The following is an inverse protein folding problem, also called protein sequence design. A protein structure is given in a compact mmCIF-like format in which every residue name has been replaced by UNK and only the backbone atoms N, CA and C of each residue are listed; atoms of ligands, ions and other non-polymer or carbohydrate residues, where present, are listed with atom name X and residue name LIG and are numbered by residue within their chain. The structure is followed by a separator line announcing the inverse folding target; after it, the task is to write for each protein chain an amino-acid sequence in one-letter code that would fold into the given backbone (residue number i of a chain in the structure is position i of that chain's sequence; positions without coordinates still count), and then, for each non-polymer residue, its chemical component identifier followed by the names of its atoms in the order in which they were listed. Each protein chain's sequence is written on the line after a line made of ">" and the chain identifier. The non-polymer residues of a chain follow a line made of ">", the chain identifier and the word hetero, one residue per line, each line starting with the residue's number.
data_IF_620859099318
#
_entry.id   IF_620859099318
#
_cell.length_a   1.000
_cell.length_b   1.000
_cell.length_c   1.000
_cell.angle_alpha   90.00
_cell.angle_beta   90.00
_cell.angle_gamma   90.00
#
_symmetry.space_group_name_H-M   'P 1'
#
loop_
_entity.id
_entity.type
_entity.pdbx_description
1 polymer ?
#
# COMPACT_ATOMS: atom_id res chain seq x y z
N UNK A 1 -17.87 -29.08 -64.74
CA UNK A 1 -17.45 -28.12 -64.43
C UNK A 1 -17.73 -27.56 -63.51
N UNK A 2 -18.82 -27.09 -63.36
CA UNK A 2 -19.42 -25.37 -62.77
C UNK A 2 -19.95 -26.32 -60.94
N UNK A 3 -20.53 -27.55 -60.73
CA UNK A 3 -20.61 -28.28 -59.80
C UNK A 3 -19.42 -28.72 -58.65
N UNK A 4 -18.08 -29.19 -59.16
CA UNK A 4 -17.07 -29.59 -58.82
C UNK A 4 -16.43 -28.31 -58.62
N UNK A 5 -16.36 -27.16 -58.68
CA UNK A 5 -15.65 -25.99 -58.46
C UNK A 5 -16.99 -25.22 -56.91
N UNK A 6 -18.05 -25.37 -57.42
CA UNK A 6 -18.80 -25.09 -56.08
C UNK A 6 -18.55 -25.95 -54.59
N UNK A 7 -18.39 -27.04 -55.06
CA UNK A 7 -18.51 -28.17 -53.82
C UNK A 7 -16.78 -27.40 -53.27
N UNK A 8 -15.86 -27.40 -53.85
CA UNK A 8 -14.57 -26.90 -53.32
C UNK A 8 -14.70 -25.54 -52.76
N UNK A 9 -15.17 -24.94 -53.06
CA UNK A 9 -15.59 -23.11 -52.20
C UNK A 9 -15.88 -23.40 -51.01
N UNK A 10 -16.98 -24.09 -51.13
CA UNK A 10 -17.90 -24.58 -50.50
C UNK A 10 -16.64 -25.66 -49.00
N UNK A 11 -15.88 -26.37 -49.30
CA UNK A 11 -15.08 -26.74 -47.99
C UNK A 11 -13.95 -26.08 -47.69
N UNK A 12 -13.37 -25.34 -48.51
CA UNK A 12 -12.42 -23.93 -48.24
C UNK A 12 -12.82 -23.17 -47.09
N UNK A 13 -14.52 -22.61 -47.46
CA UNK A 13 -15.25 -21.55 -45.71
C UNK A 13 -15.53 -22.23 -44.98
N UNK A 14 -15.97 -23.93 -44.82
CA UNK A 14 -16.09 -24.40 -43.58
C UNK A 14 -14.84 -24.70 -43.12
N UNK A 15 -13.59 -25.15 -43.86
CA UNK A 15 -12.33 -24.89 -42.73
C UNK A 15 -11.68 -24.05 -42.62
N UNK A 16 -11.91 -22.75 -43.05
CA UNK A 16 -11.59 -21.20 -42.50
C UNK A 16 -12.59 -20.88 -41.56
N UNK A 17 -13.60 -21.09 -41.59
CA UNK A 17 -13.98 -20.99 -40.33
C UNK A 17 -14.12 -21.75 -38.61
N UNK A 18 -13.67 -22.70 -39.47
CA UNK A 18 -13.45 -24.07 -38.31
C UNK A 18 -12.01 -23.91 -37.40
N UNK A 19 -10.89 -23.06 -38.61
CA UNK A 19 -9.53 -23.05 -38.25
C UNK A 19 -9.53 -21.29 -37.63
N UNK A 20 -10.42 -20.48 -38.00
CA UNK A 20 -10.50 -19.10 -37.21
C UNK A 20 -11.34 -19.02 -36.21
N UNK A 21 -12.46 -20.77 -35.76
CA UNK A 21 -12.77 -20.68 -34.48
C UNK A 21 -11.38 -21.43 -33.54
N UNK A 22 -10.81 -22.04 -34.10
CA UNK A 22 -9.90 -22.45 -33.29
C UNK A 22 -9.14 -21.69 -32.84
N UNK A 23 -8.38 -20.76 -33.48
CA UNK A 23 -7.54 -19.66 -33.16
C UNK A 23 -7.90 -18.82 -32.52
N UNK A 24 -9.52 -18.02 -32.54
CA UNK A 24 -10.25 -17.48 -31.50
C UNK A 24 -10.57 -18.20 -30.19
N UNK A 25 -10.27 -19.74 -30.14
CA UNK A 25 -10.59 -20.18 -28.95
C UNK A 25 -9.65 -20.36 -28.14
N UNK A 26 -7.81 -20.49 -28.89
CA UNK A 26 -6.52 -20.66 -28.67
C UNK A 26 -6.20 -19.10 -28.34
N UNK A 27 -6.58 -17.98 -28.86
CA UNK A 27 -6.18 -17.01 -28.21
C UNK A 27 -6.78 -16.43 -26.78
N UNK A 28 -8.25 -17.78 -26.52
CA UNK A 28 -8.92 -16.92 -25.15
C UNK A 28 -7.94 -17.81 -24.09
N UNK A 29 -6.80 -19.06 -24.38
CA UNK A 29 -5.79 -19.86 -23.52
C UNK A 29 -4.90 -19.65 -23.72
N UNK A 30 -4.20 -18.45 -23.64
CA UNK A 30 -3.17 -18.12 -23.11
C UNK A 30 -3.33 -16.39 -22.36
N UNK A 31 -4.22 -16.97 -21.27
CA UNK A 31 -4.19 -15.71 -20.47
C UNK A 31 -2.90 -16.11 -19.46
N UNK A 32 -1.83 -15.98 -19.40
CA UNK A 32 -1.05 -15.58 -18.37
C UNK A 32 -1.65 -16.03 -16.89
N UNK A 33 -1.59 -17.29 -16.52
CA UNK A 33 -2.33 -17.20 -15.28
C UNK A 33 -0.86 -16.87 -14.35
N UNK A 34 -1.27 -15.30 -13.93
CA UNK A 34 -0.47 -14.58 -12.94
C UNK A 34 -1.17 -13.88 -12.18
N UNK A 35 -0.74 -13.36 -10.63
CA UNK A 35 -1.02 -12.10 -10.19
C UNK A 35 0.64 -11.01 -10.14
N UNK A 36 0.63 -10.10 -10.10
CA UNK A 36 1.55 -8.96 -9.97
C UNK A 36 1.04 -8.29 -8.76
N UNK A 37 1.67 -8.74 -7.87
CA UNK A 37 1.91 -7.88 -6.62
C UNK A 37 2.88 -6.88 -6.11
N UNK A 38 1.94 -5.85 -6.03
CA UNK A 38 2.99 -4.97 -4.73
C UNK A 38 2.64 -4.38 -3.39
N UNK A 39 4.33 -4.10 -3.49
CA UNK A 39 4.18 -3.86 -1.75
C UNK A 39 5.73 -3.41 -1.33
N UNK A 40 5.55 -2.67 -0.06
CA UNK A 40 6.95 -1.74 0.60
C UNK A 40 7.68 -2.97 1.28
N UNK A 41 8.86 -2.87 1.60
CA UNK A 41 9.97 -3.42 2.44
C UNK A 41 10.41 -3.00 3.72
N UNK A 42 9.02 -2.95 4.15
CA UNK A 42 8.95 -2.61 5.52
C UNK A 42 7.93 -3.02 6.67
N UNK A 43 8.26 -3.02 8.20
CA UNK A 43 7.21 -3.96 8.89
C UNK A 43 5.43 -4.12 8.91
N UNK A 44 5.42 -2.71 8.21
CA UNK A 44 3.81 -2.18 8.12
C UNK A 44 3.08 -2.91 6.96
N UNK A 45 4.03 -4.00 6.08
CA UNK A 45 3.50 -5.30 4.61
C UNK A 45 4.20 -6.29 5.20
N UNK A 46 3.73 -6.43 6.65
CA UNK A 46 4.19 -7.74 7.25
C UNK A 46 3.58 -8.92 6.58
N UNK A 47 2.17 -8.87 6.23
CA UNK A 47 1.41 -9.60 5.71
C UNK A 47 1.61 -9.99 4.74
N UNK A 48 1.90 -9.17 3.22
CA UNK A 48 2.89 -9.81 2.18
C UNK A 48 3.82 -10.43 1.56
N UNK A 49 5.01 -9.94 3.07
CA UNK A 49 5.91 -10.44 3.15
C UNK A 49 6.21 -11.88 3.95
N UNK A 50 5.76 -11.88 5.02
CA UNK A 50 5.47 -13.44 5.38
C UNK A 50 4.90 -14.20 4.70
N UNK A 51 3.37 -13.81 4.34
CA UNK A 51 2.59 -15.20 3.43
C UNK A 51 3.30 -14.93 2.25
N UNK A 52 3.81 -14.55 1.44
CA UNK A 52 4.89 -15.11 0.86
C UNK A 52 6.08 -15.70 1.22
N UNK A 53 6.72 -15.21 1.51
CA UNK A 53 8.38 -16.09 2.32
C UNK A 53 7.64 -17.43 2.74
N UNK A 54 6.62 -17.80 3.64
CA UNK A 54 6.15 -18.77 4.47
C UNK A 54 5.39 -19.47 2.99
N UNK A 55 5.02 -19.09 1.78
CA UNK A 55 4.23 -19.72 0.36
C UNK A 55 2.96 -20.01 0.74
N UNK A 56 2.20 -19.56 1.73
CA UNK A 56 0.91 -19.24 1.93
C UNK A 56 0.22 -18.74 0.54
N UNK A 57 0.41 -17.71 0.42
CA UNK A 57 0.21 -17.37 -0.92
C UNK A 57 -0.16 -18.36 -2.35
N UNK A 58 1.62 -18.90 -2.14
CA UNK A 58 1.55 -19.70 -3.50
C UNK A 58 0.64 -20.63 -3.09
N UNK A 59 0.98 -21.74 -1.97
CA UNK A 59 -0.63 -22.97 -1.33
C UNK A 59 -1.75 -22.73 -1.93
N UNK A 60 -1.68 -21.36 -1.30
CA UNK A 60 -3.66 -20.93 -1.65
C UNK A 60 -4.05 -20.71 -2.57
N UNK A 61 -3.24 -20.19 -3.84
CA UNK A 61 -3.58 -19.80 -5.05
C UNK A 61 -3.83 -21.23 -5.96
N UNK A 62 -2.74 -22.04 -5.77
CA UNK A 62 -2.69 -22.92 -6.22
C UNK A 62 -1.36 -23.11 -7.45
N UNK A 63 -0.83 -23.84 -8.30
CA UNK A 63 0.86 -24.16 -8.68
C UNK A 63 0.37 -23.73 -10.31
N UNK A 64 -0.75 -23.45 -10.60
CA UNK A 64 -1.20 -22.90 -11.73
C UNK A 64 -1.08 -21.57 -12.10
N UNK A 65 -0.90 -20.49 -11.50
CA UNK A 65 -0.90 -18.94 -10.85
C UNK A 65 0.73 -19.07 -10.86
N UNK A 66 1.15 -17.83 -11.30
CA UNK A 66 2.48 -17.83 -11.00
C UNK A 66 2.39 -15.88 -10.24
N UNK A 67 3.00 -16.17 -9.04
CA UNK A 67 2.78 -14.82 -8.47
C UNK A 67 4.38 -13.90 -8.59
N UNK A 68 3.91 -12.61 -9.00
CA UNK A 68 4.98 -11.67 -9.77
C UNK A 68 5.13 -10.60 -8.64
N UNK A 69 6.45 -10.79 -7.87
CA UNK A 69 5.83 -9.39 -6.96
C UNK A 69 7.32 -8.08 -7.35
N UNK A 70 6.46 -6.57 -6.73
CA UNK A 70 6.91 -5.51 -6.99
C UNK A 70 7.76 -5.22 -5.76
N UNK A 71 8.18 -4.46 -5.50
CA UNK A 71 8.92 -3.91 -4.72
C UNK A 71 8.78 -2.52 -5.12
N UNK A 72 8.41 -1.49 -4.00
CA UNK A 72 8.09 -0.01 -4.14
C UNK A 72 8.63 0.69 -2.60
N UNK A 73 8.89 2.45 -3.01
CA UNK A 73 9.13 2.93 -2.01
C UNK A 73 8.35 4.29 -1.87
N UNK A 74 7.12 4.20 -2.27
CA UNK A 74 6.12 5.19 -2.08
C UNK A 74 5.01 5.11 -2.88
N UNK A 75 3.73 5.12 -2.32
CA UNK A 75 2.22 4.92 -2.42
C UNK A 75 1.93 5.57 -3.62
N UNK A 76 2.43 6.76 -4.40
CA UNK A 76 2.12 7.53 -5.78
C UNK A 76 2.83 6.34 -6.62
N UNK A 77 4.00 5.98 -6.96
CA UNK A 77 4.68 4.88 -7.81
C UNK A 77 3.85 3.42 -7.69
N UNK A 78 3.32 3.25 -6.84
CA UNK A 78 2.29 1.85 -6.77
C UNK A 78 0.63 2.57 -7.67
N UNK A 79 0.78 3.70 -7.51
CA UNK A 79 -0.75 4.49 -7.82
C UNK A 79 -0.67 4.35 -9.23
N UNK A 80 0.43 4.82 -9.99
CA UNK A 80 1.21 4.74 -11.63
C UNK A 80 1.12 3.40 -11.97
N UNK A 81 1.35 2.44 -11.62
CA UNK A 81 1.91 1.04 -12.06
C UNK A 81 0.20 0.34 -11.89
N UNK A 82 -0.52 0.75 -10.92
CA UNK A 82 -2.00 0.41 -11.12
C UNK A 82 -2.44 0.57 -12.52
N UNK A 83 -2.41 2.28 -12.40
CA UNK A 83 -3.37 2.69 -13.92
C UNK A 83 -2.85 2.36 -15.47
N UNK A 84 -0.90 1.94 -15.53
CA UNK A 84 -0.29 1.40 -16.54
C UNK A 84 -0.75 0.00 -16.76
N UNK A 85 -1.03 -0.40 -15.75
CA UNK A 85 -1.57 -2.09 -15.71
C UNK A 85 -0.48 -3.50 -15.42
N UNK A 86 0.66 -2.47 -14.93
CA UNK A 86 2.21 -2.91 -14.72
C UNK A 86 2.08 -4.05 -13.16
N UNK A 87 0.85 -3.82 -12.69
CA UNK A 87 0.49 -4.73 -11.04
C UNK A 87 -1.19 -4.83 -11.20
N UNK A 88 -1.82 -5.69 -10.70
CA UNK A 88 -2.87 -6.22 -9.92
C UNK A 88 -3.77 -5.60 -8.83
N UNK A 89 -2.68 -5.95 -7.80
CA UNK A 89 -3.25 -5.65 -6.56
C UNK A 89 -1.57 -5.06 -5.98
N UNK A 90 -2.22 -4.55 -4.60
CA UNK A 90 -1.13 -3.89 -3.98
C UNK A 90 -1.63 -3.49 -2.60
N UNK A 91 -0.27 -3.69 -1.57
CA UNK A 91 -0.93 -2.96 -0.40
C UNK A 91 0.00 -1.74 -0.18
N UNK A 92 -0.54 -0.59 0.44
CA UNK A 92 -0.43 0.57 0.09
C UNK A 92 -1.28 1.27 1.66
N UNK A 93 -1.12 2.35 1.56
CA UNK A 93 -1.70 2.86 3.41
C UNK A 93 -2.74 3.86 2.10
N UNK A 94 -3.53 4.62 3.11
CA UNK A 94 -5.13 5.19 2.46
C UNK A 94 -5.21 6.18 1.42
N UNK A 95 -4.00 7.14 1.63
CA UNK A 95 -3.66 8.12 0.88
C UNK A 95 -3.87 7.66 -0.67
N UNK A 96 -2.92 6.84 -0.66
CA UNK A 96 -2.76 6.19 -1.54
C UNK A 96 -3.60 5.31 -2.11
N UNK A 97 -4.25 4.38 -1.76
CA UNK A 97 -5.97 3.92 -1.84
C UNK A 97 -7.18 4.81 -2.36
N UNK A 98 -7.10 6.31 -1.34
CA UNK A 98 -8.09 7.13 -1.87
C UNK A 98 -7.66 7.98 -3.08
N UNK A 99 -6.43 7.83 -3.27
CA UNK A 99 -5.89 8.41 -5.09
C UNK A 99 -6.25 7.74 -6.13
N UNK A 100 -6.36 6.38 -5.85
CA UNK A 100 -6.10 5.77 -6.78
C UNK A 100 -7.76 4.84 -7.17
N UNK A 101 -8.53 4.97 -5.91
CA UNK A 101 -9.73 5.27 -6.37
C UNK A 101 -10.38 6.12 -6.95
N UNK A 102 -10.10 7.26 -6.50
CA UNK A 102 -10.74 8.94 -7.28
C UNK A 102 -10.33 8.95 -8.57
N UNK A 103 -9.15 8.66 -9.07
CA UNK A 103 -8.61 9.02 -10.36
C UNK A 103 -8.16 8.00 -11.05
N UNK A 104 -9.11 6.44 -11.09
CA UNK A 104 -8.96 5.69 -11.91
C UNK A 104 -10.08 6.14 -12.55
N UNK A 105 -10.58 5.36 -13.81
CA UNK A 105 -11.97 5.73 -14.86
C UNK A 105 -12.81 4.49 -14.13
N UNK A 106 -13.75 5.30 -13.79
CA UNK A 106 -15.24 4.42 -13.66
C UNK A 106 -14.86 3.69 -12.50
N UNK A 107 -13.60 4.12 -11.24
CA UNK A 107 -13.58 3.61 -10.10
C UNK A 107 -12.73 2.64 -9.96
N UNK A 108 -12.01 2.36 -11.15
CA UNK A 108 -11.62 0.86 -11.16
C UNK A 108 -10.33 0.41 -10.57
N UNK A 109 -10.69 1.03 -9.24
CA UNK A 109 -9.75 0.44 -7.94
C UNK A 109 -10.37 0.48 -6.77
N UNK A 110 -10.58 -0.63 -6.13
CA UNK A 110 -10.86 -0.52 -4.70
C UNK A 110 -10.60 -1.34 -3.70
N UNK A 111 -10.69 -1.19 -2.32
CA UNK A 111 -10.23 -1.50 -1.27
C UNK A 111 -10.85 -3.22 -0.89
N UNK A 112 -10.27 -4.03 -0.75
CA UNK A 112 -10.21 -5.46 -1.17
C UNK A 112 -10.14 -5.95 0.99
N UNK A 113 -9.02 -5.40 1.69
CA UNK A 113 -9.05 -5.74 2.59
C UNK A 113 -8.57 -4.69 3.81
N UNK A 114 -8.39 -4.83 5.12
CA UNK A 114 -6.83 -3.84 5.34
C UNK A 114 -6.18 -5.28 5.97
N UNK A 115 -4.27 -4.76 6.64
CA UNK A 115 -3.44 -5.38 6.35
C UNK A 115 -2.86 -5.01 7.62
N UNK A 116 -2.61 -3.78 7.97
CA UNK A 116 -1.95 -3.25 9.00
C UNK A 116 -2.66 -1.74 9.65
N UNK A 117 -2.71 -1.76 11.06
CA UNK A 117 -3.32 -0.70 11.94
C UNK A 117 -2.06 0.32 12.71
N UNK A 118 -2.38 1.34 13.17
CA UNK A 118 -1.27 2.19 13.45
C UNK A 118 0.20 2.34 12.70
N UNK A 119 1.33 2.11 13.81
CA UNK A 119 2.81 1.81 13.43
C UNK A 119 2.73 3.03 12.52
N UNK A 120 2.76 4.77 13.21
CA UNK A 120 3.25 5.91 12.29
C UNK A 120 3.84 6.58 13.69
N UNK A 121 4.87 7.46 13.38
CA UNK A 121 4.79 8.21 14.87
C UNK A 121 5.74 9.54 14.46
N UNK A 122 5.95 10.68 15.05
CA UNK A 122 6.17 11.71 14.85
C UNK A 122 7.60 11.73 16.08
N UNK A 123 8.72 11.92 15.37
CA UNK A 123 9.95 11.85 16.16
C UNK A 123 10.99 12.89 16.05
N UNK A 124 11.47 13.41 17.10
CA UNK A 124 11.92 14.80 17.39
C UNK A 124 13.04 14.37 17.50
N UNK A 125 13.92 15.35 17.05
CA UNK A 125 15.51 15.26 16.61
C UNK A 125 16.42 15.44 18.48
N UNK A 126 17.17 14.86 18.36
CA UNK A 126 17.52 15.19 20.20
C UNK A 126 18.23 16.28 20.68
N UNK A 127 18.63 17.21 19.42
CA UNK A 127 18.96 18.42 19.62
C UNK A 127 17.93 19.22 19.11
N UNK A 128 16.91 18.99 19.05
CA UNK A 128 15.73 19.96 19.20
C UNK A 128 14.85 20.16 20.36
N UNK A 129 13.93 21.76 20.39
CA UNK A 129 13.17 21.78 21.42
C UNK A 129 12.01 21.65 21.32
N UNK A 130 11.43 20.72 20.54
CA UNK A 130 9.92 20.76 20.44
C UNK A 130 9.43 19.90 20.91
N UNK A 131 8.56 19.98 22.11
CA UNK A 131 7.37 19.25 22.88
C UNK A 131 6.06 19.79 22.98
N UNK A 132 5.69 20.41 21.53
CA UNK A 132 4.44 20.27 21.20
C UNK A 132 4.12 20.98 20.05
N UNK A 133 2.90 21.17 19.48
CA UNK A 133 2.37 21.84 18.02
C UNK A 133 2.94 23.24 17.90
N UNK A 134 3.18 24.00 19.03
CA UNK A 134 3.38 25.45 18.98
C UNK A 134 5.36 26.01 19.11
N UNK A 135 5.69 24.71 19.15
CA UNK A 135 7.23 24.84 18.83
C UNK A 135 7.74 24.38 18.00
N UNK A 136 6.85 24.09 16.92
CA UNK A 136 7.09 23.80 15.30
C UNK A 136 7.07 25.22 14.52
N UNK A 137 6.74 26.03 14.97
CA UNK A 137 7.03 27.64 13.90
C UNK A 137 8.65 27.46 13.62
N UNK A 138 8.74 27.60 12.67
CA UNK A 138 10.05 27.57 11.68
C UNK A 138 11.22 26.61 11.69
N UNK A 139 10.42 25.57 11.84
CA UNK A 139 11.10 23.52 12.13
C UNK A 139 11.36 23.11 10.59
N UNK A 140 11.75 22.57 10.44
CA UNK A 140 11.62 21.63 9.19
C UNK A 140 11.66 19.96 9.97
N UNK A 141 10.23 19.77 8.91
CA UNK A 141 9.87 18.15 9.27
C UNK A 141 10.14 17.15 7.97
N UNK A 142 10.75 16.17 8.46
CA UNK A 142 10.66 15.36 6.86
C UNK A 142 9.01 14.46 6.84
N UNK A 143 8.63 14.14 6.14
CA UNK A 143 7.40 12.80 5.85
C UNK A 143 8.11 12.46 4.65
N UNK A 144 7.71 11.30 4.63
CA UNK A 144 7.54 10.17 3.10
C UNK A 144 7.03 11.45 2.11
N UNK A 145 6.86 10.93 0.30
CA UNK A 145 6.81 11.39 -0.36
C UNK A 145 5.37 12.50 -0.31
N UNK A 146 5.17 13.35 -0.86
CA UNK A 146 3.96 14.29 -1.04
C UNK A 146 2.78 13.17 -1.41
N UNK A 147 1.40 13.57 -1.03
CA UNK A 147 0.01 12.81 -1.15
C UNK A 147 0.58 11.22 -0.47
N UNK A 148 1.79 11.00 0.16
CA UNK A 148 1.55 9.56 0.86
C UNK A 148 1.18 10.06 2.10
N UNK A 149 0.54 8.71 2.93
CA UNK A 149 -0.49 8.93 4.31
C UNK A 149 0.27 9.82 5.16
N UNK A 150 1.07 9.83 5.38
CA UNK A 150 2.28 10.29 7.04
C UNK A 150 2.61 12.55 6.54
N UNK A 151 2.48 12.55 4.76
CA UNK A 151 2.35 13.39 4.61
C UNK A 151 1.31 14.37 4.80
N UNK A 152 0.09 14.08 4.47
CA UNK A 152 -1.26 14.31 4.89
C UNK A 152 -1.69 14.29 6.37
N UNK A 153 -1.46 13.60 7.03
CA UNK A 153 -1.59 13.57 8.60
C UNK A 153 -0.79 14.52 9.04
N UNK A 154 0.88 14.71 8.78
CA UNK A 154 1.19 15.34 9.06
C UNK A 154 1.07 17.47 8.54
N UNK A 155 0.21 17.22 7.56
CA UNK A 155 -0.16 18.91 6.98
C UNK A 155 -1.54 19.05 7.32
N UNK A 156 -2.30 17.93 8.01
CA UNK A 156 -3.40 17.83 8.80
C UNK A 156 -2.83 18.35 10.60
N UNK A 157 -2.48 17.70 10.65
CA UNK A 157 -1.74 18.36 12.43
C UNK A 157 -1.37 19.21 12.68
N UNK A 158 -0.24 20.40 11.33
CA UNK A 158 -0.10 21.65 11.26
C UNK A 158 -1.53 22.37 11.22
N UNK A 159 -2.19 22.18 10.50
CA UNK A 159 -3.49 22.72 10.59
C UNK A 159 -4.71 23.47 11.64
N UNK A 160 -4.67 21.77 12.23
CA UNK A 160 -4.81 21.76 13.53
C UNK A 160 -4.46 22.24 14.52
N UNK A 161 -3.05 22.99 14.59
CA UNK A 161 -2.35 23.73 15.08
C UNK A 161 -2.32 25.48 15.07
N UNK A 162 -3.05 25.48 13.88
CA UNK A 162 -2.95 26.78 13.15
C UNK A 162 -1.92 27.34 12.80
N UNK A 163 -1.35 26.38 11.68
CA UNK A 163 0.34 26.07 11.39
C UNK A 163 -0.13 26.00 10.15
N UNK A 164 1.18 26.83 8.92
CA UNK A 164 0.99 26.12 8.18
C UNK A 164 2.15 26.11 7.19
N UNK A 165 2.10 25.13 6.39
CA UNK A 165 3.69 24.90 5.51
C UNK A 165 4.26 26.59 4.80
N UNK A 166 5.38 26.09 4.79
CA UNK A 166 5.78 27.60 4.06
C UNK A 166 5.79 27.50 2.53
N UNK A 167 5.46 26.63 1.76
CA UNK A 167 5.11 26.99 0.45
C UNK A 167 3.36 27.45 0.44
N UNK A 168 2.78 27.18 1.87
CA UNK A 168 1.56 27.54 1.86
C UNK A 168 1.53 28.95 2.35
N UNK A 169 2.65 29.34 2.78
CA UNK A 169 3.19 30.51 2.94
C UNK A 169 3.07 30.78 4.67
N UNK A 170 3.06 29.75 5.01
CA UNK A 170 3.41 29.72 6.78
C UNK A 170 5.03 29.69 7.19
N UNK A 171 5.33 28.54 7.91
CA UNK A 171 6.50 29.30 8.62
C UNK A 171 6.99 27.50 8.82
N UNK A 172 6.24 26.64 8.83
CA UNK A 172 7.00 25.22 8.25
C UNK A 172 7.67 25.08 7.61
N UNK A 173 8.65 24.68 7.61
CA UNK A 173 9.65 23.74 6.59
C UNK A 173 9.13 22.54 6.25
N UNK A 174 8.21 21.82 5.43
CA UNK A 174 8.02 20.43 4.91
C UNK A 174 8.52 19.85 4.19
N UNK A 175 9.68 18.89 4.54
CA UNK A 175 10.46 18.19 3.27
C UNK A 175 9.74 16.58 3.08
N UNK A 176 9.59 16.60 1.81
CA UNK A 176 8.99 15.09 1.30
C UNK A 176 10.18 14.68 0.73
N UNK A 177 10.67 13.40 1.13
CA UNK A 177 11.58 12.81 0.81
C UNK A 177 11.64 10.93 0.97
N UNK A 178 11.87 10.09 0.49
CA UNK A 178 11.87 9.02 0.66
C UNK A 178 12.52 8.24 2.19
N UNK A 179 12.18 7.16 2.97
CA UNK A 179 12.65 6.89 4.63
C UNK A 179 13.80 6.98 4.53
N UNK A 180 14.69 6.79 3.64
CA UNK A 180 16.39 5.93 3.88
C UNK A 180 17.01 7.87 3.83
N UNK A 181 16.80 8.80 3.24
CA UNK A 181 17.02 10.03 3.41
C UNK A 181 16.31 10.71 4.23
N UNK A 182 15.31 10.07 4.79
CA UNK A 182 14.86 10.86 6.35
C UNK A 182 15.67 10.31 7.44
N UNK A 183 16.19 9.45 7.27
CA UNK A 183 17.24 8.76 8.30
C UNK A 183 18.56 9.45 7.91
N UNK A 184 18.95 9.78 6.75
CA UNK A 184 19.95 10.85 7.00
C UNK A 184 20.19 11.79 6.77
N UNK A 185 19.51 12.61 6.70
CA UNK A 185 19.13 14.36 6.92
C UNK A 185 18.66 14.35 8.35
N UNK A 186 18.19 13.27 9.25
CA UNK A 186 18.16 13.09 10.92
C UNK A 186 19.40 12.96 11.23
N UNK A 187 20.68 12.61 10.81
CA UNK A 187 21.83 11.96 11.50
C UNK A 187 22.78 12.96 10.98
N UNK A 188 22.20 13.86 10.25
CA UNK A 188 23.29 15.36 10.29
C UNK A 188 22.60 16.38 11.04
N UNK A 189 21.55 16.19 11.51
CA UNK A 189 20.63 17.68 12.20
C UNK A 189 19.79 18.67 11.30
N UNK A 190 20.09 18.10 9.81
CA UNK A 190 19.41 18.77 9.04
C UNK A 190 17.93 18.43 8.60
N UNK A 191 17.31 18.36 10.07
CA UNK A 191 16.10 18.31 10.28
C UNK A 191 15.44 18.46 11.77
N UNK A 192 14.64 18.90 12.39
CA UNK A 192 14.25 19.30 13.42
C UNK A 192 13.20 17.71 14.28
N UNK A 193 12.60 17.52 13.12
CA UNK A 193 11.09 16.24 13.66
C UNK A 193 11.05 15.41 12.19
N UNK A 194 10.63 14.34 12.34
CA UNK A 194 10.45 13.47 11.14
C UNK A 194 9.04 13.09 11.85
N UNK A 195 7.86 12.86 10.76
CA UNK A 195 6.94 11.76 10.46
C UNK A 195 6.94 10.41 10.07
N UNK A 196 7.09 9.34 10.11
CA UNK A 196 8.23 8.39 9.49
C UNK A 196 7.00 7.15 10.43
N UNK A 197 6.96 5.80 9.25
CA UNK A 197 6.04 4.59 9.09
C UNK A 197 6.95 4.09 10.14
N UNK A 198 6.86 2.95 11.01
CA UNK A 198 7.49 1.65 11.23
C UNK A 198 8.18 1.21 10.62
N UNK A 199 9.29 0.80 10.10
CA UNK A 199 10.41 0.38 11.18
C UNK A 199 10.89 2.02 11.37
N UNK A 200 10.69 2.89 10.54
CA UNK A 200 11.50 4.00 10.47
C UNK A 200 11.97 4.60 11.83
N UNK A 201 10.61 4.80 12.75
CA UNK A 201 10.56 5.50 13.88
C UNK A 201 11.01 4.99 14.74
N UNK A 202 10.83 3.40 14.91
CA UNK A 202 12.00 2.48 16.08
C UNK A 202 13.39 3.30 15.76
N UNK A 203 14.18 2.91 14.30
CA UNK A 203 15.12 3.09 13.95
C UNK A 203 15.55 4.74 14.45
N UNK A 204 15.23 5.67 14.56
CA UNK A 204 15.55 7.29 14.47
C UNK A 204 15.24 7.32 16.28
N UNK A 205 14.70 6.52 16.91
CA UNK A 205 14.63 6.68 18.46
C UNK A 205 15.84 5.54 18.97
N UNK A 206 15.97 4.28 18.37
CA UNK A 206 17.05 3.67 18.77
C UNK A 206 18.42 3.82 18.75
N UNK A 207 18.52 3.93 17.35
CA UNK A 207 20.12 4.55 16.93
C UNK A 207 20.34 5.90 16.94
N UNK A 208 19.37 6.60 16.67
CA UNK A 208 19.85 8.16 16.77
C UNK A 208 19.72 8.70 18.12
N UNK A 209 18.98 8.22 18.56
CA UNK A 209 18.41 9.22 19.89
C UNK A 209 17.20 9.88 20.09
N UNK A 210 16.65 10.07 18.96
CA UNK A 210 15.02 10.37 18.93
C UNK A 210 14.17 10.53 19.79
N UNK A 211 13.56 11.43 20.04
CA UNK A 211 12.19 11.36 20.78
C UNK A 211 10.63 11.06 20.13
N UNK A 212 10.37 10.23 20.39
CA UNK A 212 9.06 9.95 20.16
C UNK A 212 7.84 10.80 20.70
N UNK A 213 7.41 11.61 20.24
CA UNK A 213 6.83 12.89 20.48
C UNK A 213 4.94 12.28 20.74
N UNK A 214 4.99 11.20 19.76
CA UNK A 214 3.34 11.15 19.98
C UNK A 214 3.33 9.57 18.45
N UNK A 215 2.48 8.80 19.54
CA UNK A 215 1.91 7.83 17.97
C UNK A 215 0.95 8.61 16.97
N UNK A 216 0.77 8.08 15.79
CA UNK A 216 -0.21 8.86 14.89
C UNK A 216 -1.72 8.19 15.57
N UNK A 217 -1.08 6.83 16.19
CA UNK A 217 -2.54 6.60 16.37
C UNK A 217 -3.55 7.51 17.59
N UNK A 218 -2.67 7.75 18.47
CA UNK A 218 -3.15 8.60 19.37
C UNK A 218 -4.03 9.75 18.80
N UNK A 219 -3.87 10.12 17.85
CA UNK A 219 -4.82 11.16 17.44
C UNK A 219 -6.17 10.25 16.63
N UNK A 220 -6.16 9.43 16.26
CA UNK A 220 -7.55 8.89 16.14
C UNK A 220 -8.28 8.28 17.01
N UNK A 221 -9.52 8.30 16.61
CA UNK A 221 -10.33 8.09 17.38
C UNK A 221 -10.34 6.30 17.16
N UNK A 222 -10.68 5.85 18.30
CA UNK A 222 -10.86 4.39 19.20
C UNK A 222 -8.86 4.21 19.67
N UNK A 223 -8.08 5.32 18.95
CA UNK A 223 -6.59 4.68 18.85
C UNK A 223 -6.76 3.79 17.58
N UNK A 224 -7.50 3.78 16.74
CA UNK A 224 -7.27 3.26 15.35
C UNK A 224 -7.49 3.75 14.10
N UNK A 225 -6.26 3.27 12.96
CA UNK A 225 -6.25 4.16 11.61
C UNK A 225 -6.16 3.33 10.99
N UNK A 226 -6.33 2.53 9.67
CA UNK A 226 -5.84 1.84 8.27
C UNK A 226 -4.76 2.47 7.87
N UNK A 227 -3.59 1.85 8.14
CA UNK A 227 -2.08 2.17 7.72
C UNK A 227 -1.41 1.23 6.80
N UNK A 228 -1.91 0.47 6.19
CA UNK A 228 -1.70 -0.37 5.06
C UNK A 228 -3.03 -0.99 4.49
N UNK A 229 -3.29 -0.93 3.31
CA UNK A 229 -4.64 -1.62 2.79
C UNK A 229 -4.29 -2.54 1.92
N UNK A 230 -4.72 -3.39 1.34
CA UNK A 230 -4.92 -4.43 0.13
C UNK A 230 -6.02 -3.38 -0.93
N UNK A 231 -5.40 -2.95 -1.72
CA UNK A 231 -6.22 -2.56 -3.16
C UNK A 231 -6.16 -3.43 -4.60
N UNK A 232 -6.95 -3.86 -4.94
CA UNK A 232 -6.47 -4.09 -6.73
C UNK A 232 -7.68 -3.38 -7.24
N UNK A 233 -7.22 -3.98 -8.99
CA UNK A 233 -7.62 -3.33 -10.02
C UNK A 233 -9.44 -4.07 -10.33
N UNK A 234 -10.37 -3.57 -10.34
CA UNK A 234 -11.59 -3.93 -10.78
C UNK A 234 -11.44 -4.68 -12.05
N UNK A 235 -11.08 -4.36 -13.07
CA UNK A 235 -10.79 -4.93 -14.49
C UNK A 235 -10.30 -6.95 -13.69
N UNK A 236 -8.97 -6.46 -13.27
CA UNK A 236 -8.29 -7.99 -12.83
C UNK A 236 -9.34 -8.34 -11.99
N UNK A 237 -10.05 -7.68 -11.41
CA UNK A 237 -10.90 -8.97 -10.01
C UNK A 237 -11.98 -9.77 -11.27
N UNK A 238 -12.70 -8.61 -12.04
CA UNK A 238 -13.59 -9.31 -12.55
C UNK A 238 -13.34 -10.73 -13.91
N UNK A 239 -11.98 -10.59 -13.98
CA UNK A 239 -11.84 -11.52 -15.13
C UNK A 239 -11.21 -12.64 -14.72
N UNK A 240 -10.67 -12.30 -12.89
CA UNK A 240 -9.86 -13.74 -12.24
C UNK A 240 -10.06 -14.01 -10.92
N UNK A 241 -11.68 -14.25 -11.15
CA UNK A 241 -12.69 -13.52 -9.61
C UNK A 241 -12.05 -14.67 -8.60
N UNK A 242 -11.61 -15.55 -9.17
CA UNK A 242 -11.47 -17.27 -8.66
C UNK A 242 -9.86 -16.88 -7.88
N UNK A 243 -8.96 -16.42 -8.25
CA UNK A 243 -7.82 -16.36 -7.90
C UNK A 243 -7.69 -15.10 -7.03
N UNK A 244 -8.76 -14.24 -6.82
CA UNK A 244 -8.44 -12.86 -6.00
C UNK A 244 -8.99 -13.49 -4.56
N UNK A 245 -10.31 -14.46 -4.72
CA UNK A 245 -10.91 -15.00 -3.36
C UNK A 245 -9.57 -15.99 -3.37
N UNK A 246 -9.07 -16.63 -4.01
CA UNK A 246 -8.17 -17.31 -3.25
C UNK A 246 -7.45 -16.65 -2.47
N UNK A 247 -6.65 -15.39 -3.09
CA UNK A 247 -5.93 -14.68 -2.56
C UNK A 247 -6.26 -13.75 -1.17
N UNK A 248 -7.27 -13.62 -1.10
CA UNK A 248 -8.00 -13.11 0.38
C UNK A 248 -8.16 -13.96 1.25
N UNK A 249 -8.04 -15.10 0.65
CA UNK A 249 -8.60 -16.11 1.55
C UNK A 249 -6.88 -16.72 2.00
N UNK A 250 -5.97 -16.42 1.62
CA UNK A 250 -4.61 -16.44 1.89
C UNK A 250 -4.38 -15.42 2.73
N UNK A 251 -4.26 -13.88 2.15
CA UNK A 251 -4.61 -13.17 3.31
C UNK A 251 -4.61 -13.21 4.78
N UNK A 252 -5.98 -13.21 4.71
CA UNK A 252 -6.67 -13.49 6.33
C UNK A 252 -6.19 -14.43 6.93
N UNK A 253 -5.37 -15.76 6.20
CA UNK A 253 -4.92 -16.41 6.43
C UNK A 253 -3.38 -16.40 7.19
N UNK A 254 -2.67 -15.53 6.76
CA UNK A 254 -1.85 -14.72 6.92
C UNK A 254 -1.98 -14.04 8.11
N UNK A 255 -2.95 -13.16 7.92
CA UNK A 255 -3.71 -12.30 8.78
C UNK A 255 -3.34 -13.11 10.27
N UNK A 256 -3.61 -14.39 10.99
CA UNK A 256 -4.02 -15.38 11.69
C UNK A 256 -2.78 -15.90 12.01
N UNK A 257 -2.26 -16.19 11.06
CA UNK A 257 -0.32 -17.01 11.03
C UNK A 257 0.07 -15.89 11.97
N UNK A 258 0.57 -14.60 11.47
CA UNK A 258 0.96 -13.60 12.08
C UNK A 258 0.83 -13.51 13.39
N UNK A 259 -0.55 -13.37 13.86
CA UNK A 259 -0.56 -12.48 15.22
C UNK A 259 -0.78 -13.96 16.03
N UNK A 260 -0.85 -15.04 15.80
CA UNK A 260 -0.59 -16.37 16.16
C UNK A 260 1.26 -16.85 16.68
N UNK A 261 2.00 -16.13 15.65
CA UNK A 261 3.08 -16.33 15.67
C UNK A 261 3.77 -15.28 15.57
N UNK A 262 4.10 -14.32 16.38
CA UNK A 262 4.51 -13.27 16.70
C UNK A 262 6.48 -13.35 16.49
N UNK A 263 6.88 -14.47 17.36
CA UNK A 263 8.45 -14.58 17.06
C UNK A 263 8.79 -15.10 15.56
N UNK A 264 8.00 -15.99 15.22
CA UNK A 264 8.67 -16.43 14.32
C UNK A 264 8.50 -15.53 12.76
N UNK A 265 7.13 -14.46 13.19
CA UNK A 265 7.00 -13.35 11.99
C UNK A 265 8.39 -12.29 12.13
N UNK A 266 9.08 -11.82 13.27
CA UNK A 266 9.86 -11.46 13.32
C UNK A 266 11.20 -12.03 12.45
N UNK A 267 11.25 -13.34 12.63
CA UNK A 267 12.64 -13.94 12.19
C UNK A 267 11.89 -14.06 9.88
N UNK A 268 10.75 -14.32 10.39
CA UNK A 268 10.86 -14.52 8.93
C UNK A 268 10.66 -13.29 7.87
N UNK A 269 10.51 -12.00 8.21
CA UNK A 269 10.59 -10.75 8.16
C UNK A 269 11.88 -10.41 7.84
N UNK A 270 12.84 -10.62 9.16
CA UNK A 270 14.43 -10.54 8.66
C UNK A 270 14.92 -11.55 7.98
N UNK A 271 14.72 -12.37 7.63
CA UNK A 271 15.26 -13.37 6.45
C UNK A 271 14.91 -12.69 5.27
N UNK A 272 13.86 -12.12 4.62
CA UNK A 272 13.37 -11.28 3.95
C UNK A 272 14.08 -9.95 3.62
N UNK A 273 14.49 -9.08 5.16
CA UNK A 273 15.21 -7.85 4.72
C UNK A 273 16.50 -8.80 4.26
N UNK A 274 17.38 -9.60 4.93
CA UNK A 274 18.84 -10.51 4.31
C UNK A 274 18.97 -10.48 3.09
N UNK A 275 17.66 -11.39 2.29
CA UNK A 275 17.77 -11.89 1.03
C UNK A 275 17.37 -10.75 0.07
N UNK A 276 16.48 -9.73 0.53
CA UNK A 276 16.61 -8.19 -0.29
C UNK A 276 17.49 -7.19 -0.20
N UNK A 277 17.94 -7.16 0.91
CA UNK A 277 18.77 -6.20 0.60
C UNK A 277 20.43 -6.20 1.38
N UNK A 278 20.63 -7.93 1.62
CA UNK A 278 21.74 -8.33 1.93
C UNK A 278 22.09 -8.26 3.53
N UNK A 279 21.67 -7.48 4.59
CA UNK A 279 21.76 -7.27 5.97
C UNK A 279 20.36 -7.58 6.75
N UNK A 280 20.08 -7.96 7.65
CA UNK A 280 19.23 -7.89 8.62
C UNK A 280 19.38 -6.59 9.44
N UNK A 281 17.85 -6.24 9.85
CA UNK A 281 17.95 -5.46 10.68
C UNK A 281 18.08 -6.00 12.25
N UNK A 282 18.64 -5.13 13.20
CA UNK A 282 18.50 -5.42 14.70
C UNK A 282 17.56 -6.20 14.99
N UNK A 283 17.83 -7.19 15.72
CA UNK A 283 16.10 -7.49 16.55
C UNK A 283 15.36 -7.13 17.14
N UNK A 284 15.77 -6.36 17.94
CA UNK A 284 15.22 -5.23 19.02
C UNK A 284 14.20 -4.03 18.38
N UNK A 285 14.96 -3.79 16.97
CA UNK A 285 14.60 -2.67 15.79
C UNK A 285 12.94 -3.75 15.23
N UNK A 286 13.30 -4.55 14.65
CA UNK A 286 12.08 -5.61 14.21
C UNK A 286 10.95 -5.77 15.30
N UNK A 287 11.71 -6.46 16.25
CA UNK A 287 10.19 -6.35 18.05
C UNK A 287 9.63 -5.60 18.38
N UNK A 288 10.23 -4.03 18.46
CA UNK A 288 9.72 -2.79 18.27
C UNK A 288 8.77 -2.74 17.79
N UNK A 289 9.55 -2.59 16.53
CA UNK A 289 8.32 -1.93 15.30
C UNK A 289 7.14 -2.83 14.93
N UNK A 290 7.07 -4.02 14.98
CA UNK A 290 5.66 -5.07 15.01
C UNK A 290 4.92 -4.68 16.53
N UNK A 291 5.87 -4.69 17.51
CA UNK A 291 5.09 -4.34 18.70
C UNK A 291 4.18 -2.86 18.34
N UNK A 292 4.34 -1.98 18.36
CA UNK A 292 3.96 -0.66 17.51
C UNK A 292 2.85 -0.67 16.64
N UNK A 293 2.34 -2.32 15.44
CA UNK A 293 1.76 -2.27 14.57
C UNK A 293 0.59 -3.24 15.37
N UNK A 294 -0.86 -3.48 14.87
CA UNK A 294 -2.30 -3.81 14.98
C UNK A 294 -1.93 -4.54 13.71
N UNK A 295 -2.02 -6.16 13.07
CA UNK A 295 -2.14 -6.69 12.31
C UNK A 295 -3.51 -7.37 12.10
N UNK A 296 -4.23 -6.44 10.83
CA UNK A 296 -5.66 -6.59 10.68
C UNK A 296 -6.03 -6.82 9.27
N UNK A 297 -6.90 -7.57 9.07
CA UNK A 297 -7.78 -7.28 7.96
C UNK A 297 -9.04 -7.02 7.47
N UNK A 298 -9.17 -5.94 9.13
CA UNK A 298 -10.16 -5.28 9.06
C UNK A 298 -9.70 -3.92 8.19
N UNK A 299 -10.55 -3.12 7.57
CA UNK A 299 -9.82 -1.71 6.78
C UNK A 299 -10.25 -0.86 7.64
N UNK A 300 -11.00 -1.02 8.44
CA UNK A 300 -10.97 0.63 9.67
C UNK A 300 -11.77 1.25 8.43
N UNK A 301 -13.08 1.25 8.29
CA UNK A 301 -13.83 2.05 7.00
C UNK A 301 -14.06 3.28 7.52
N UNK A 302 -14.36 3.36 8.63
CA UNK A 302 -14.24 5.23 9.58
C UNK A 302 -12.90 5.97 9.08
N UNK A 303 -11.92 5.18 9.21
CA UNK A 303 -10.73 5.87 9.41
C UNK A 303 -10.32 6.30 7.84
N UNK A 304 -10.46 5.38 6.77
CA UNK A 304 -10.69 6.07 5.27
C UNK A 304 -11.27 7.50 5.21
N UNK A 305 -12.86 7.42 5.58
CA UNK A 305 -13.26 8.11 5.09
C UNK A 305 -13.31 9.84 5.69
N UNK A 306 -12.53 9.40 7.61
CA UNK A 306 -11.83 10.76 8.50
C UNK A 306 -10.65 11.27 7.54
N UNK A 307 -9.96 10.76 6.41
CA UNK A 307 -8.45 10.59 6.12
C UNK A 307 -8.99 11.31 5.05
N UNK A 308 -9.67 10.49 4.41
CA UNK A 308 -10.40 11.56 2.86
C UNK A 308 -10.69 12.83 3.22
N UNK A 309 -11.43 13.47 4.04
CA UNK A 309 -11.96 14.85 4.73
C UNK A 309 -10.28 15.48 5.22
N UNK A 310 -9.91 14.69 6.07
CA UNK A 310 -8.93 15.32 6.41
C UNK A 310 -7.74 15.73 4.92
N UNK A 311 -7.84 14.70 3.58
CA UNK A 311 -6.75 14.88 2.55
C UNK A 311 -7.53 16.16 1.81
N UNK A 312 -8.96 16.13 1.49
CA UNK A 312 -9.67 16.96 1.03
C UNK A 312 -9.82 18.90 1.62
N UNK A 313 -9.69 18.40 2.68
CA UNK A 313 -9.16 19.88 3.78
C UNK A 313 -8.13 20.31 3.31
N UNK A 314 -6.92 19.61 2.88
CA UNK A 314 -5.75 19.92 2.52
C UNK A 314 -5.31 20.30 0.51
N UNK A 315 -6.32 20.20 -0.36
CA UNK A 315 -6.47 19.98 -1.39
C UNK A 315 -6.24 18.86 -1.95
N UNK A 316 -6.10 17.73 -1.48
CA UNK A 316 -5.51 16.79 -2.19
C UNK A 316 -6.09 15.76 -2.89
N UNK A 317 -7.45 15.98 -2.76
CA UNK A 317 -8.20 15.34 -3.26
C UNK A 317 -8.37 15.59 -4.88
N UNK A 318 -8.64 17.24 -4.84
CA UNK A 318 -8.73 17.68 -6.12
C UNK A 318 -9.89 17.94 -7.37
N UNK A 319 -10.93 17.39 -5.94
CA UNK A 319 -12.36 17.59 -6.89
C UNK A 319 -13.43 17.85 -5.52
N UNK A 320 -13.81 19.50 -5.86
CA UNK A 320 -15.13 19.69 -4.91
C UNK A 320 -15.85 18.58 -4.21
N UNK A 321 -16.41 17.63 -4.70
CA UNK A 321 -17.23 16.46 -4.58
C UNK A 321 -16.55 14.99 -5.29
N UNK A 322 -16.35 14.39 -3.75
CA UNK A 322 -15.84 12.96 -4.23
C UNK A 322 -16.55 12.30 -3.61
N UNK A 323 -17.37 10.79 -3.59
CA UNK A 323 -17.84 9.55 -3.38
C UNK A 323 -17.05 9.06 -3.05
N UNK A 324 -17.29 8.15 -2.09
CA UNK A 324 -16.32 6.91 -1.64
C UNK A 324 -17.15 5.70 -1.59
N UNK A 325 -18.53 6.14 -1.46
CA UNK A 325 -19.29 4.91 -0.87
C UNK A 325 -19.17 3.57 -1.81
N UNK A 326 -18.53 3.56 -3.03
CA UNK A 326 -17.91 2.35 -3.63
C UNK A 326 -16.52 1.97 -3.45
N UNK A 327 -15.91 2.81 -2.53
CA UNK A 327 -14.44 2.49 -2.35
C UNK A 327 -13.74 0.76 -2.13
N UNK A 328 -14.98 -0.05 -0.91
CA UNK A 328 -14.52 -1.12 -0.98
C UNK A 328 -14.83 -2.40 -1.62
N UNK A 329 -14.83 -3.07 -1.98
CA UNK A 329 -14.97 -4.57 -2.59
C UNK A 329 -16.07 -5.31 -1.84
N UNK A 330 -16.95 -5.18 -2.24
CA UNK A 330 -18.03 -6.04 -1.42
C UNK A 330 -18.02 -7.82 -2.38
N UNK A 331 -17.85 -8.91 -1.40
CA UNK A 331 -17.55 -9.97 -2.34
C UNK A 331 -19.27 -10.51 -2.96
N UNK A 332 -18.91 -10.32 -4.17
CA UNK A 332 -20.71 -10.56 -4.50
C UNK A 332 -20.92 -9.13 -5.70
N UNK A 333 -20.29 -8.46 -5.78
CA UNK A 333 -20.49 -6.88 -6.86
C UNK A 333 -20.11 -7.91 -8.27
N UNK A 334 -20.39 -8.94 -8.53
CA UNK A 334 -20.14 -9.46 -10.37
C UNK A 334 -21.59 -9.00 -10.88
N UNK A 335 -21.91 -7.87 -11.26
CA UNK A 335 -22.58 -7.36 -11.80
C UNK A 335 -22.22 -6.94 -13.03
#
# INVERSE_FOLDING_TARGET
>A
MKLRLALSIGIVSIVAIIVAGAIINSTELSRDNKIRVAYFPNVGHAVPIVGIENGIFSSGIGNDTKIETKLFDSGPQVVESLFANSIDIAYVGPGPAINAFLKSQDNNVKILAGAASGGASFIVHPESTINSVDDLFGKRIAAPQIGNTQDVSLRHFLSEGGLKPAEKGGSVIVLNVPNPDIYTLFTKGDIDAAWVPEQWATILVNELGGSRLFYEEDLWKDNQFASVLLIGRVDYIQHNPQIVQRWLSSHHETVNWINENPEKTKIVFNQFMKKTFGKSLPAEIVSESLDNLKITSDPIGDSIFIFAERADSLGYLGRDDYNLTDIFYEVGDNK
#
